data_IF_519153145555
#
_entry.id   IF_519153145555
#
_cell.length_a   1.000
_cell.length_b   1.000
_cell.length_c   1.000
_cell.angle_alpha   90.00
_cell.angle_beta   90.00
_cell.angle_gamma   90.00
#
_symmetry.space_group_name_H-M   'P 1'
#
loop_
_entity.id
_entity.type
_entity.pdbx_description
1 polymer ?
#
# COMPACT_ATOMS: atom_id res chain seq x y z
N UNK A 1 -12.91 26.45 16.83
CA UNK A 1 -13.28 25.34 16.86
C UNK A 1 -12.96 24.83 15.64
N UNK A 2 -11.82 23.78 15.15
CA UNK A 2 -11.82 23.19 13.85
C UNK A 2 -12.68 22.46 13.57
N UNK A 3 -13.31 23.07 12.63
CA UNK A 3 -13.95 21.77 11.66
C UNK A 3 -13.23 21.18 10.85
N UNK A 4 -13.09 19.82 11.45
CA UNK A 4 -12.69 18.77 11.07
C UNK A 4 -13.51 18.11 9.93
N UNK A 5 -14.02 18.80 8.86
CA UNK A 5 -14.18 18.05 7.34
C UNK A 5 -13.86 17.18 7.06
N UNK A 6 -15.17 15.65 7.24
CA UNK A 6 -14.74 14.78 6.95
C UNK A 6 -14.60 14.45 4.96
N UNK A 7 -13.99 13.82 5.04
CA UNK A 7 -13.08 13.37 3.33
C UNK A 7 -14.42 13.81 2.56
N UNK A 8 -14.24 14.46 1.75
CA UNK A 8 -15.26 14.79 0.33
C UNK A 8 -15.31 13.36 -0.54
N UNK A 9 -16.72 12.73 -0.93
CA UNK A 9 -17.05 11.91 -1.54
C UNK A 9 -15.73 11.74 -2.82
N UNK A 10 -15.56 12.51 -3.34
CA UNK A 10 -14.60 12.80 -4.67
C UNK A 10 -12.90 12.64 -3.88
N UNK A 11 -12.77 12.51 -2.74
CA UNK A 11 -11.38 11.97 -1.91
C UNK A 11 -11.73 10.80 -1.60
N UNK A 12 -12.47 10.43 -1.01
CA UNK A 12 -12.64 8.91 -0.69
C UNK A 12 -12.95 7.91 -1.94
N UNK A 13 -13.14 8.46 -3.27
CA UNK A 13 -13.31 8.09 -4.04
C UNK A 13 -12.04 7.62 -4.77
N UNK A 14 -11.26 8.82 -4.89
CA UNK A 14 -9.61 8.84 -5.25
C UNK A 14 -8.57 7.96 -4.82
N UNK A 15 -9.14 8.19 -3.39
CA UNK A 15 -8.24 7.41 -2.60
C UNK A 15 -8.73 5.64 -2.72
N UNK A 16 -9.89 5.30 -2.77
CA UNK A 16 -10.06 3.75 -3.23
C UNK A 16 -9.49 3.24 -4.56
N UNK A 17 -9.35 4.66 -5.70
CA UNK A 17 -8.28 4.02 -6.31
C UNK A 17 -7.10 4.07 -6.23
N UNK A 18 -6.22 4.39 -5.77
CA UNK A 18 -4.96 4.67 -5.50
C UNK A 18 -4.75 3.57 -4.44
N UNK A 19 -5.48 3.07 -3.57
CA UNK A 19 -5.51 1.84 -2.70
C UNK A 19 -5.44 0.63 -3.82
N UNK A 20 -6.27 0.75 -4.55
CA UNK A 20 -6.57 -0.14 -4.86
C UNK A 20 -5.25 -0.32 -6.41
N UNK A 21 -4.90 0.29 -7.03
CA UNK A 21 -3.09 0.86 -7.54
C UNK A 21 -2.08 0.15 -6.79
N UNK A 22 -2.05 0.92 -5.37
CA UNK A 22 -1.00 -0.01 -4.30
C UNK A 22 -1.27 -1.10 -4.23
N UNK A 23 -2.11 -1.89 -4.26
CA UNK A 23 -2.50 -3.36 -4.41
C UNK A 23 -2.41 -4.00 -5.15
N UNK A 24 -2.60 -3.57 -6.38
CA UNK A 24 -2.27 -4.40 -7.91
C UNK A 24 -0.81 -4.18 -8.15
N UNK A 25 0.26 -2.94 -7.80
CA UNK A 25 1.67 -3.25 -7.79
C UNK A 25 2.21 -3.97 -6.62
N UNK A 26 1.67 -3.97 -5.48
CA UNK A 26 2.06 -5.13 -4.03
C UNK A 26 2.26 -6.42 -4.58
N UNK A 27 0.78 -6.74 -5.32
CA UNK A 27 0.72 -8.23 -5.80
C UNK A 27 2.14 -8.50 -6.83
N UNK A 28 2.23 -7.43 -8.40
CA UNK A 28 2.93 -7.90 -9.01
C UNK A 28 4.61 -7.80 -8.51
N UNK A 29 4.86 -7.31 -7.67
CA UNK A 29 5.81 -6.67 -6.91
C UNK A 29 6.65 -8.46 -6.03
N UNK A 30 5.73 -8.69 -5.30
CA UNK A 30 5.57 -10.07 -4.99
C UNK A 30 5.84 -11.37 -5.69
N UNK A 31 4.76 -11.08 -7.15
CA UNK A 31 5.09 -12.31 -7.77
C UNK A 31 6.41 -11.92 -8.56
N UNK A 32 7.32 -11.00 -8.67
CA UNK A 32 8.67 -10.70 -9.48
C UNK A 32 9.26 -11.32 -8.23
N UNK A 33 9.16 -10.56 -7.30
CA UNK A 33 10.01 -11.28 -6.10
C UNK A 33 10.16 -12.72 -5.79
N UNK A 34 9.33 -13.71 -5.95
CA UNK A 34 8.98 -15.22 -5.74
C UNK A 34 9.88 -15.30 -7.09
N UNK A 35 9.67 -14.96 -7.95
CA UNK A 35 10.23 -15.08 -9.83
C UNK A 35 11.82 -15.24 -9.41
N UNK A 36 12.03 -13.82 -8.73
CA UNK A 36 13.67 -13.98 -8.74
C UNK A 36 13.97 -15.06 -7.78
N UNK A 37 13.77 -15.30 -6.46
CA UNK A 37 13.95 -16.35 -5.71
C UNK A 37 14.15 -17.38 -6.30
N UNK A 38 13.26 -17.87 -6.81
CA UNK A 38 13.41 -19.58 -7.71
C UNK A 38 14.47 -19.30 -8.73
N UNK A 39 14.62 -18.21 -9.63
CA UNK A 39 15.98 -17.96 -10.18
C UNK A 39 17.40 -18.09 -9.59
N UNK A 40 16.78 -18.36 -8.27
CA UNK A 40 18.38 -18.26 -7.53
C UNK A 40 19.04 -16.79 -7.53
N UNK A 41 18.11 -15.72 -7.45
CA UNK A 41 18.57 -14.46 -7.70
C UNK A 41 18.34 -13.70 -5.79
N UNK A 42 19.19 -13.24 -5.38
CA UNK A 42 19.41 -13.37 -4.06
C UNK A 42 18.84 -11.59 -3.81
N UNK A 43 18.76 -11.06 -4.61
CA UNK A 43 17.85 -9.42 -4.90
C UNK A 43 16.61 -9.78 -4.77
N UNK A 44 16.14 -10.99 -5.03
CA UNK A 44 14.58 -11.01 -4.81
C UNK A 44 14.02 -11.32 -3.16
N UNK A 45 15.12 -11.49 -2.24
CA UNK A 45 14.67 -11.12 -0.92
C UNK A 45 14.64 -9.66 -0.72
N UNK A 46 15.72 -8.81 -1.24
CA UNK A 46 15.71 -7.51 -0.97
C UNK A 46 14.52 -6.99 -1.14
N UNK A 47 13.98 -7.10 -2.44
CA UNK A 47 12.73 -6.65 -3.10
C UNK A 47 11.46 -7.18 -2.59
N UNK A 48 11.49 -7.89 -2.48
CA UNK A 48 10.50 -9.07 -1.24
C UNK A 48 10.70 -7.97 0.29
N UNK A 49 10.97 -7.68 1.16
CA UNK A 49 10.92 -7.21 2.11
C UNK A 49 11.11 -5.49 1.56
N UNK A 50 11.51 -4.78 0.89
CA UNK A 50 10.75 -3.54 0.21
C UNK A 50 9.78 -3.71 -0.03
N UNK A 51 9.08 -4.38 -0.52
CA UNK A 51 7.18 -4.36 -1.34
C UNK A 51 6.46 -5.02 -0.08
N UNK A 52 7.16 -5.78 0.79
CA UNK A 52 6.49 -6.14 2.35
C UNK A 52 6.21 -4.66 3.49
N UNK A 53 7.52 -4.14 3.56
CA UNK A 53 7.79 -3.03 4.60
C UNK A 53 6.54 -1.80 3.78
N UNK A 54 6.98 -1.51 2.43
CA UNK A 54 6.27 -0.32 2.03
C UNK A 54 4.72 -0.86 2.18
N UNK A 55 4.18 -1.47 1.56
CA UNK A 55 2.92 -1.98 1.97
C UNK A 55 2.35 -2.40 3.23
N UNK A 56 2.81 -2.53 3.83
CA UNK A 56 2.55 -3.03 5.23
C UNK A 56 2.27 -1.12 5.83
N UNK A 57 3.24 -0.27 5.46
CA UNK A 57 3.34 1.43 5.79
C UNK A 57 2.20 1.74 5.41
N UNK A 58 2.06 1.50 4.01
CA UNK A 58 0.71 2.76 3.70
C UNK A 58 -0.58 1.99 4.35
N UNK A 59 -0.65 0.72 4.95
CA UNK A 59 -1.61 0.02 5.52
C UNK A 59 -1.90 0.59 6.32
N UNK A 60 -0.84 0.78 7.52
CA UNK A 60 -1.16 1.38 8.61
C UNK A 60 -1.36 3.08 8.20
N UNK A 61 -1.15 3.98 7.60
CA UNK A 61 -1.48 4.88 7.43
C UNK A 61 -3.11 5.17 7.20
N UNK A 62 -3.42 4.24 6.11
CA UNK A 62 -4.68 4.57 5.74
C UNK A 62 -5.35 3.81 7.40
N UNK A 63 -5.17 3.00 7.88
CA UNK A 63 -5.77 2.87 9.18
C UNK A 63 -6.19 4.03 9.91
N UNK A 64 -4.44 4.49 10.56
CA UNK A 64 -4.71 5.68 11.20
C UNK A 64 -5.59 6.89 10.40
N UNK A 65 -5.44 7.05 8.86
CA UNK A 65 -6.25 8.11 8.70
C UNK A 65 -7.63 7.91 8.68
N UNK A 66 -8.33 6.84 8.33
CA UNK A 66 -9.62 5.86 8.90
C UNK A 66 -10.07 6.23 10.00
N UNK A 67 -9.39 6.35 11.08
CA UNK A 67 -9.78 6.29 12.58
C UNK A 67 -10.03 7.64 13.09
N UNK A 68 -9.08 8.83 12.54
CA UNK A 68 -8.94 10.24 12.53
C UNK A 68 -10.08 10.44 11.85
N UNK A 69 -11.05 10.35 11.06
CA UNK A 69 -12.15 10.58 10.93
C UNK A 69 -13.37 10.58 11.70
N UNK A 70 -13.79 12.21 11.84
CA UNK A 70 -14.72 12.23 12.58
C UNK A 70 -16.45 11.38 12.36
#
# INVERSE_FOLDING_TARGET
MVNRLGWTVEQRAALRWYMAFITVVTVLGIVLSIGLIVAGNARGWGLLAFVVLFSGGVQIWYRSMRSQQP
#
